data_IF_920755095336
#
_entry.id   IF_920755095336
#
_cell.length_a   1.000
_cell.length_b   1.000
_cell.length_c   1.000
_cell.angle_alpha   90.00
_cell.angle_beta   90.00
_cell.angle_gamma   90.00
#
_symmetry.space_group_name_H-M   'P 1'
#
loop_
_entity.id
_entity.type
_entity.pdbx_description
1 polymer ?
#
# COMPACT_ATOMS: atom_id res chain seq x y z
N UNK A 1 0.51 -8.64 -16.70
CA UNK A 1 0.97 -7.91 -15.51
C UNK A 1 0.29 -7.21 -15.03
N UNK A 2 -1.24 -7.43 -13.88
CA UNK A 2 -2.00 -6.36 -13.21
C UNK A 2 -0.66 -5.19 -12.33
N UNK A 3 -0.61 -3.98 -12.61
CA UNK A 3 -0.10 -3.46 -11.46
C UNK A 3 -0.91 -2.95 -10.35
N UNK A 4 -0.57 -2.61 -9.14
CA UNK A 4 -1.11 -2.40 -7.73
C UNK A 4 -0.69 -1.07 -7.28
N UNK A 5 -1.10 -0.15 -6.84
CA UNK A 5 -0.61 0.93 -6.31
C UNK A 5 -1.08 0.83 -4.88
N UNK A 6 -0.52 0.43 -3.67
CA UNK A 6 -0.42 0.44 -1.83
C UNK A 6 -0.28 1.53 -1.52
N UNK A 7 -1.19 2.12 -1.10
CA UNK A 7 -0.80 3.42 -0.25
C UNK A 7 -0.93 2.88 1.09
N UNK A 8 0.09 3.58 1.94
CA UNK A 8 -0.61 3.55 3.36
C UNK A 8 -0.92 4.97 4.04
N UNK A 9 -1.54 4.68 4.74
CA UNK A 9 -2.24 6.19 6.09
C UNK A 9 -2.03 6.29 7.08
N UNK A 10 -1.70 7.06 7.59
CA UNK A 10 -1.42 7.49 8.94
C UNK A 10 -2.61 8.22 9.63
N UNK A 11 -2.57 8.48 10.93
CA UNK A 11 -3.05 9.15 11.66
C UNK A 11 -3.56 10.72 10.80
N UNK A 12 -5.42 10.73 11.14
CA UNK A 12 -6.03 11.92 10.13
C UNK A 12 -5.48 11.88 8.70
N UNK A 13 -5.61 10.64 8.48
CA UNK A 13 -5.65 10.33 7.03
C UNK A 13 -4.42 10.72 5.83
N UNK A 14 -3.26 10.76 6.49
CA UNK A 14 -1.85 11.49 5.44
C UNK A 14 -1.30 10.66 5.23
N UNK A 15 -1.30 10.69 4.13
CA UNK A 15 -0.59 9.26 3.15
C UNK A 15 1.10 9.25 3.75
N UNK A 16 1.29 8.60 4.01
CA UNK A 16 2.76 8.52 4.73
C UNK A 16 3.62 7.79 3.83
N UNK A 17 3.33 6.61 2.39
CA UNK A 17 4.13 5.98 1.76
C UNK A 17 3.11 5.67 0.47
N UNK A 18 3.95 5.14 -0.94
CA UNK A 18 2.85 4.78 -1.74
C UNK A 18 3.63 3.74 -2.33
N UNK A 19 3.09 2.91 -2.96
CA UNK A 19 4.45 1.79 -3.23
C UNK A 19 3.31 1.14 -4.70
N UNK A 20 4.31 0.97 -5.75
CA UNK A 20 3.58 0.40 -7.18
C UNK A 20 4.46 -0.87 -7.07
N UNK A 21 2.95 -2.09 -6.98
CA UNK A 21 3.86 -3.56 -7.14
C UNK A 21 3.17 -4.02 -8.35
N UNK A 22 3.82 -5.24 -8.91
CA UNK A 22 2.93 -6.33 -9.38
C UNK A 22 1.88 -7.09 -8.19
N UNK A 23 0.75 -7.76 -8.49
CA UNK A 23 0.08 -8.25 -7.90
C UNK A 23 0.47 -9.25 -6.58
N UNK A 24 1.27 -9.82 -7.79
CA UNK A 24 2.24 -11.22 -6.76
C UNK A 24 2.66 -10.50 -5.53
N UNK A 25 3.16 -9.60 -5.13
CA UNK A 25 3.64 -9.22 -3.87
C UNK A 25 3.57 -8.05 -3.24
N UNK A 26 1.47 -8.12 -3.50
CA UNK A 26 0.97 -7.31 -2.97
C UNK A 26 0.61 -7.58 -1.15
N UNK A 27 0.76 -8.58 -0.67
CA UNK A 27 0.51 -9.09 0.46
C UNK A 27 1.82 -9.01 1.19
N UNK A 28 3.03 -9.19 0.97
CA UNK A 28 4.75 -8.94 1.03
C UNK A 28 4.50 -7.51 1.34
N UNK A 29 3.88 -5.99 0.27
CA UNK A 29 4.24 -4.80 0.64
C UNK A 29 3.17 -4.40 1.95
N UNK A 30 1.49 -5.33 1.98
CA UNK A 30 0.81 -4.83 3.02
C UNK A 30 1.52 -4.79 4.48
N UNK A 31 2.40 -6.09 4.54
CA UNK A 31 2.52 -6.76 5.92
C UNK A 31 3.78 -5.81 6.20
N UNK A 32 4.90 -5.14 5.04
CA UNK A 32 5.80 -4.35 5.55
C UNK A 32 5.43 -3.27 5.89
N UNK A 33 4.07 -2.49 5.09
CA UNK A 33 3.46 -1.30 5.49
C UNK A 33 3.25 -1.25 7.02
N UNK A 34 2.21 -2.17 6.95
CA UNK A 34 1.89 -2.48 8.84
C UNK A 34 3.17 -2.43 9.50
N UNK A 35 3.87 -3.12 9.29
CA UNK A 35 5.49 -2.99 10.36
C UNK A 35 5.60 -1.75 11.02
N UNK A 36 5.11 -0.37 10.04
CA UNK A 36 5.71 0.75 10.33
C UNK A 36 4.91 1.25 11.35
N UNK A 37 5.26 1.91 12.36
CA UNK A 37 4.62 2.40 13.34
C UNK A 37 3.77 3.45 12.98
N UNK A 38 3.65 4.18 12.77
CA UNK A 38 3.22 5.25 11.81
C UNK A 38 1.89 4.56 10.68
N UNK A 39 1.89 3.96 10.42
CA UNK A 39 0.79 3.28 9.34
C UNK A 39 -0.49 2.43 10.46
N UNK A 40 -1.66 3.92 9.98
CA UNK A 40 -3.16 3.32 10.77
C UNK A 40 -3.83 2.11 9.89
N UNK A 41 -4.13 2.54 8.33
CA UNK A 41 -4.18 2.01 7.40
C UNK A 41 -3.64 1.95 6.34
N UNK A 42 -4.12 0.83 4.88
CA UNK A 42 -3.77 0.55 3.89
C UNK A 42 -4.74 0.94 3.08
N UNK A 43 -4.82 1.11 1.93
CA UNK A 43 -5.57 1.19 0.85
C UNK A 43 -4.75 0.68 -0.61
N UNK A 44 -5.36 0.25 -1.70
CA UNK A 44 -5.22 -0.61 -2.53
C UNK A 44 -5.66 -0.79 -3.60
N UNK A 45 -5.06 0.52 -4.89
CA UNK A 45 -5.68 1.25 -6.03
C UNK A 45 -5.35 0.02 -6.72
N UNK A 46 -6.07 -0.66 -8.10
CA UNK A 46 -5.81 -1.77 -8.88
C UNK A 46 -5.45 -0.80 -10.15
N UNK A 47 -5.02 -0.43 -11.18
CA UNK A 47 -5.00 0.24 -12.26
C UNK A 47 -4.65 -0.75 -13.12
N UNK A 48 -5.63 -1.34 -14.05
CA UNK A 48 -5.58 -1.94 -15.20
C UNK A 48 -6.21 -0.97 -16.36
N UNK A 49 -4.94 -1.63 -17.40
CA UNK A 49 -5.50 -1.23 -19.19
C UNK A 49 -6.55 -1.66 -19.65
#
# INVERSE_FOLDING_TARGET
MKITTVTAYGRNNVIIKQVVTPYENRDNVINALFREKNVVAVGTATKNK
#
